data_IF_648598683491
#
_entry.id   IF_648598683491
#
_cell.length_a   1.000
_cell.length_b   1.000
_cell.length_c   1.000
_cell.angle_alpha   90.00
_cell.angle_beta   90.00
_cell.angle_gamma   90.00
#
_symmetry.space_group_name_H-M   'P 1'
#
loop_
_entity.id
_entity.type
_entity.pdbx_description
1 polymer ?
#
# COMPACT_ATOMS: atom_id res chain seq x y z
N UNK A 1 -8.41 11.82 6.53
CA UNK A 1 -10.19 11.37 5.95
C UNK A 1 -10.27 11.98 4.69
N UNK A 2 -9.82 12.48 3.87
CA UNK A 2 -9.97 13.43 2.50
C UNK A 2 -10.81 12.36 1.12
N UNK A 3 -10.62 10.70 1.49
CA UNK A 3 -10.30 9.96 0.25
C UNK A 3 -11.46 9.10 0.47
N UNK A 4 -12.12 8.79 1.66
CA UNK A 4 -13.42 8.23 1.60
C UNK A 4 -14.75 8.19 0.53
N UNK A 5 -14.64 9.53 -0.44
CA UNK A 5 -15.84 9.78 -0.60
C UNK A 5 -16.44 9.76 -2.20
N UNK A 6 -15.27 9.31 -3.17
CA UNK A 6 -15.94 9.48 -4.39
C UNK A 6 -14.26 7.66 -4.52
N UNK A 7 -15.24 6.87 -5.32
CA UNK A 7 -14.12 5.69 -5.65
C UNK A 7 -12.88 6.12 -6.23
N UNK A 8 -11.97 6.05 -5.00
CA UNK A 8 -10.73 6.46 -5.45
C UNK A 8 -10.19 5.33 -6.01
N UNK A 9 -9.31 5.57 -7.33
CA UNK A 9 -8.03 4.71 -8.12
C UNK A 9 -7.14 4.94 -7.34
N UNK A 10 -6.51 4.29 -6.92
CA UNK A 10 -5.25 4.07 -6.39
C UNK A 10 -4.16 3.34 -7.51
N UNK A 11 -3.31 3.86 -8.53
CA UNK A 11 -2.37 2.83 -9.01
C UNK A 11 -1.25 3.71 -8.86
N UNK A 12 -0.35 3.33 -8.90
CA UNK A 12 1.19 3.78 -8.92
C UNK A 12 2.41 2.95 -8.81
N UNK A 13 2.26 1.96 -9.61
CA UNK A 13 3.37 1.07 -10.50
C UNK A 13 4.84 0.89 -9.63
N UNK A 14 5.04 -0.50 -9.78
CA UNK A 14 6.42 -1.25 -9.85
C UNK A 14 6.42 -1.24 -11.28
N UNK A 15 5.45 -1.36 -12.11
CA UNK A 15 5.81 -1.99 -13.43
C UNK A 15 5.43 -0.52 -14.31
N UNK A 16 5.99 -0.37 -15.26
CA UNK A 16 5.62 0.66 -16.72
C UNK A 16 4.50 0.18 -16.98
N UNK A 17 3.26 0.68 -16.02
CA UNK A 17 2.08 1.10 -16.99
C UNK A 17 2.44 1.84 -17.88
N UNK A 18 1.54 1.12 -19.72
CA UNK A 18 1.89 1.89 -20.59
C UNK A 18 0.72 2.90 -20.77
N UNK A 19 1.03 3.86 -21.94
CA UNK A 19 -0.04 4.80 -22.19
C UNK A 19 -1.56 3.55 -22.74
N UNK A 20 -1.45 2.87 -22.94
CA UNK A 20 -2.50 1.96 -23.58
C UNK A 20 -3.29 1.14 -22.30
N UNK A 21 -2.43 0.84 -21.30
CA UNK A 21 -2.71 0.39 -20.40
C UNK A 21 -3.38 1.68 -19.13
N UNK A 22 -3.14 2.92 -19.22
CA UNK A 22 -3.29 3.59 -18.64
C UNK A 22 -4.65 4.21 -18.80
N UNK A 23 -5.13 4.84 -19.89
CA UNK A 23 -5.91 4.63 -20.84
C UNK A 23 -6.62 3.74 -20.78
N UNK A 24 -6.64 2.21 -21.11
CA UNK A 24 -7.52 1.59 -20.19
C UNK A 24 -7.86 1.48 -18.82
N UNK A 25 -7.30 1.27 -17.99
CA UNK A 25 -7.61 1.69 -16.38
C UNK A 25 -8.67 2.80 -16.08
N UNK A 26 -8.11 4.11 -16.46
CA UNK A 26 -8.94 5.06 -16.63
C UNK A 26 -10.77 4.91 -17.19
N UNK A 27 -10.54 4.42 -18.27
CA UNK A 27 -11.60 4.43 -18.82
C UNK A 27 -12.46 3.57 -18.46
N UNK A 28 -11.95 2.14 -17.93
CA UNK A 28 -12.73 0.97 -17.31
C UNK A 28 -13.51 1.62 -15.83
N UNK A 29 -13.10 2.38 -15.50
CA UNK A 29 -13.88 2.62 -14.20
C UNK A 29 -14.22 4.12 -14.15
N UNK A 30 -14.31 4.81 -15.17
CA UNK A 30 -14.76 5.71 -15.61
C UNK A 30 -14.44 6.71 -14.60
N UNK A 31 -13.19 7.20 -14.19
CA UNK A 31 -11.87 8.36 -13.42
C UNK A 31 -12.54 9.32 -13.79
N UNK A 32 -13.19 9.99 -12.66
CA UNK A 32 -13.95 11.60 -12.96
C UNK A 32 -12.24 12.61 -12.69
N UNK A 33 -11.43 12.06 -11.58
CA UNK A 33 -10.55 13.09 -11.03
C UNK A 33 -9.47 12.36 -11.00
N UNK A 34 -7.82 12.35 -11.02
CA UNK A 34 -7.31 11.69 -10.99
C UNK A 34 -5.79 12.61 -10.06
N UNK A 35 -5.32 12.07 -9.41
CA UNK A 35 -3.96 12.83 -8.29
C UNK A 35 -3.11 11.92 -9.02
N UNK A 36 -2.00 12.69 -9.68
CA UNK A 36 -0.73 12.22 -9.85
C UNK A 36 0.57 12.55 -8.89
N UNK A 37 1.10 11.85 -8.48
CA UNK A 37 2.83 12.41 -8.01
C UNK A 37 3.86 11.98 -9.21
N UNK A 38 4.81 13.15 -9.03
CA UNK A 38 6.04 13.25 -9.68
C UNK A 38 7.11 11.90 -9.68
N UNK A 39 7.38 11.16 -10.02
CA UNK A 39 8.76 10.74 -9.56
C UNK A 39 9.93 10.98 -10.19
N UNK A 40 10.82 11.13 -9.54
CA UNK A 40 12.09 10.84 -10.64
C UNK A 40 12.66 9.80 -11.09
N UNK A 41 12.63 9.97 -12.71
CA UNK A 41 13.42 9.08 -13.43
C UNK A 41 11.99 9.25 -14.73
N UNK A 42 12.09 8.23 -16.53
CA UNK A 42 12.14 8.94 -17.60
C UNK A 42 10.20 8.61 -17.35
N UNK A 43 10.01 7.99 -16.51
CA UNK A 43 8.72 7.64 -17.20
C UNK A 43 7.61 8.22 -15.74
N UNK A 44 7.33 9.96 -16.22
CA UNK A 44 6.66 10.36 -14.97
C UNK A 44 4.85 10.42 -15.70
N UNK A 45 4.23 10.12 -14.56
CA UNK A 45 2.36 9.91 -15.04
C UNK A 45 1.62 11.53 -16.26
N UNK A 46 2.24 12.97 -15.37
CA UNK A 46 1.89 13.83 -16.27
C UNK A 46 2.47 13.20 -18.06
N UNK A 47 3.65 13.44 -17.95
CA UNK A 47 3.69 13.29 -19.70
C UNK A 47 3.02 11.77 -20.24
N UNK A 48 2.88 10.35 -19.44
CA UNK A 48 2.33 9.51 -19.95
C UNK A 48 0.56 9.98 -20.35
N UNK A 49 -0.35 10.49 -19.41
CA UNK A 49 -1.26 11.31 -19.31
C UNK A 49 -1.35 12.23 -20.72
N UNK A 50 -0.33 13.07 -20.52
CA UNK A 50 -0.38 14.01 -22.07
C UNK A 50 -0.52 13.69 -23.59
N UNK A 51 0.61 12.31 -23.56
CA UNK A 51 0.85 11.54 -24.52
C UNK A 51 -0.55 10.45 -24.77
N UNK A 52 -1.14 10.32 -23.87
CA UNK A 52 -2.86 9.77 -23.72
C UNK A 52 -3.73 10.90 -24.33
N UNK A 53 -3.68 12.06 -23.90
CA UNK A 53 -4.85 13.44 -24.02
C UNK A 53 -3.94 14.91 -24.18
N UNK A 54 -3.64 14.80 -25.45
CA UNK A 54 -3.03 16.24 -25.94
C UNK A 54 -3.54 17.17 -25.48
N UNK A 55 -5.06 17.54 -25.50
CA UNK A 55 -5.26 18.26 -25.06
C UNK A 55 -5.22 19.07 -23.47
N UNK A 56 -4.23 18.18 -22.42
CA UNK A 56 -4.32 18.42 -20.89
C UNK A 56 -3.29 19.82 -21.24
N UNK A 57 -2.44 20.07 -21.24
CA UNK A 57 -1.14 21.06 -21.59
C UNK A 57 -2.10 22.46 -21.78
N UNK A 58 -3.40 22.70 -22.92
CA UNK A 58 -3.91 23.53 -23.42
C UNK A 58 -5.45 23.95 -22.05
N UNK A 59 -5.59 23.11 -21.32
CA UNK A 59 -6.51 23.29 -20.36
C UNK A 59 -6.28 24.70 -19.19
N UNK A 60 -7.18 25.19 -18.76
CA UNK A 60 -6.98 26.11 -17.72
C UNK A 60 -6.57 25.69 -17.07
N UNK A 61 -5.55 26.44 -15.91
CA UNK A 61 -4.42 26.23 -14.69
C UNK A 61 -5.14 25.72 -13.69
N UNK A 62 -7.10 25.42 -13.30
CA UNK A 62 -8.04 25.13 -12.27
C UNK A 62 -7.80 23.51 -12.43
N UNK A 63 -6.92 23.10 -13.03
CA UNK A 63 -6.99 21.15 -13.43
C UNK A 63 -8.58 20.92 -13.97
N UNK A 64 -9.32 21.86 -14.51
CA UNK A 64 -10.77 21.62 -15.16
C UNK A 64 -9.82 20.76 -16.98
N UNK A 65 -10.00 19.59 -16.90
CA UNK A 65 -9.74 19.03 -18.35
C UNK A 65 -10.49 18.52 -19.34
N UNK A 66 -10.95 18.62 -20.54
CA UNK A 66 -11.73 18.13 -21.62
C UNK A 66 -10.55 17.12 -22.22
N UNK A 67 -11.04 15.80 -22.22
CA UNK A 67 -10.54 14.92 -23.18
C UNK A 67 -11.21 14.21 -24.30
N UNK A 68 -11.38 14.09 -25.74
CA UNK A 68 -12.14 13.52 -26.30
C UNK A 68 -11.70 11.64 -26.08
N UNK A 69 -10.66 11.38 -25.59
CA UNK A 69 -10.04 10.39 -25.45
C UNK A 69 -10.50 9.55 -24.32
N UNK A 70 -10.26 10.41 -23.17
CA UNK A 70 -10.92 10.35 -21.85
C UNK A 70 -11.79 11.38 -21.23
N UNK A 71 -13.12 10.95 -21.71
CA UNK A 71 -14.36 12.00 -21.42
C UNK A 71 -14.75 11.91 -20.44
N UNK A 72 -14.78 10.99 -19.29
CA UNK A 72 -14.61 10.94 -17.80
C UNK A 72 -13.86 12.10 -16.85
N UNK A 73 -12.52 12.14 -17.57
CA UNK A 73 -11.65 12.69 -16.62
C UNK A 73 -11.49 14.05 -16.71
N UNK A 74 -12.54 14.96 -16.11
CA UNK A 74 -12.77 15.76 -15.69
C UNK A 74 -11.93 16.89 -14.75
N UNK A 75 -10.85 16.16 -14.00
CA UNK A 75 -10.24 16.79 -13.02
C UNK A 75 -8.29 16.24 -12.95
N UNK A 76 -7.25 16.85 -13.00
CA UNK A 76 -5.81 16.59 -12.91
C UNK A 76 -5.42 17.38 -11.49
N UNK A 77 -4.79 16.87 -11.05
CA UNK A 77 -4.33 17.36 -9.62
C UNK A 77 -2.76 16.60 -9.52
N UNK A 78 -1.56 17.94 -9.45
CA UNK A 78 -0.25 16.83 -9.03
C UNK A 78 -0.23 17.41 -8.24
N UNK A 79 0.43 16.14 -7.24
CA UNK A 79 0.76 16.34 -5.98
C UNK A 79 2.15 16.66 -6.29
N UNK A 80 2.65 17.32 -6.63
CA UNK A 80 4.15 17.93 -6.46
C UNK A 80 4.94 19.42 -6.20
N UNK A 81 5.83 20.18 -6.18
CA UNK A 81 6.07 21.68 -6.29
C UNK A 81 6.18 22.23 -7.72
N UNK A 82 6.45 21.29 -8.50
CA UNK A 82 6.34 21.75 -9.74
C UNK A 82 5.10 21.82 -10.82
N UNK A 83 5.05 23.07 -11.16
CA UNK A 83 3.57 23.52 -12.45
C UNK A 83 3.92 22.68 -13.32
N UNK A 84 2.36 22.10 -13.67
CA UNK A 84 2.31 21.12 -14.76
C UNK A 84 0.95 21.61 -16.10
N UNK A 85 0.96 22.26 -16.68
CA UNK A 85 -0.07 23.22 -17.83
C UNK A 85 -1.07 22.37 -17.62
N UNK A 86 -2.73 22.99 -17.12
CA UNK A 86 -3.66 22.25 -17.32
C UNK A 86 -3.94 21.37 -15.90
N UNK A 87 -2.89 21.28 -15.41
CA UNK A 87 -3.33 20.48 -13.74
C UNK A 87 -3.42 21.45 -12.69
N UNK A 88 -4.28 21.32 -11.53
CA UNK A 88 -4.08 21.32 -10.68
C UNK A 88 -3.37 21.42 -9.13
N UNK A 89 -2.32 22.27 -8.72
CA UNK A 89 -1.49 21.67 -7.76
C UNK A 89 -2.04 21.45 -6.14
N UNK A 90 -1.63 20.02 -5.65
CA UNK A 90 -2.61 19.52 -4.55
C UNK A 90 -2.42 20.69 -3.42
N UNK A 91 -1.21 21.57 -3.38
CA UNK A 91 -1.10 22.82 -2.32
C UNK A 91 -2.48 23.62 -2.53
N UNK A 92 -2.69 23.87 -3.50
CA UNK A 92 -3.72 25.05 -3.80
C UNK A 92 -5.14 23.98 -3.77
N UNK A 93 -5.18 22.54 -4.16
CA UNK A 93 -6.42 21.89 -3.49
C UNK A 93 -6.57 22.11 -2.05
N UNK A 94 -5.85 21.59 -1.67
CA UNK A 94 -5.63 22.21 0.22
C UNK A 94 -5.92 23.37 0.84
N UNK A 95 -5.36 24.38 0.41
CA UNK A 95 -6.13 25.56 0.65
C UNK A 95 -7.55 26.18 0.05
N UNK A 96 -8.11 25.15 -0.17
CA UNK A 96 -9.16 25.29 -0.63
C UNK A 96 -10.35 25.35 0.72
N UNK A 97 -9.57 24.89 2.04
CA UNK A 97 -10.25 23.82 3.33
C UNK A 97 -10.81 23.01 3.26
N UNK A 98 -11.18 22.69 4.32
CA UNK A 98 -12.42 21.90 4.63
C UNK A 98 -13.80 22.50 4.97
N UNK A 99 -14.83 21.64 4.33
CA UNK A 99 -16.50 22.69 5.21
C UNK A 99 -17.01 20.91 6.00
N UNK A 100 -17.14 21.33 7.08
CA UNK A 100 -17.29 20.49 7.86
C UNK A 100 -18.92 20.01 7.93
N UNK A 101 -20.09 21.41 7.70
CA UNK A 101 -21.30 20.80 7.38
C UNK A 101 -21.39 19.48 6.35
N UNK A 102 -20.64 20.06 4.65
CA UNK A 102 -21.22 19.26 3.96
C UNK A 102 -20.33 17.29 3.79
N UNK A 103 -19.59 17.21 5.14
CA UNK A 103 -18.67 15.95 5.53
C UNK A 103 -20.19 15.63 6.35
N UNK A 104 -20.60 16.30 7.14
CA UNK A 104 -21.46 15.55 7.72
C UNK A 104 -22.46 15.01 6.95
N UNK A 105 -23.39 16.28 6.20
CA UNK A 105 -24.47 15.70 5.13
C UNK A 105 -23.79 14.53 4.53
N UNK A 106 -22.58 14.28 3.94
CA UNK A 106 -21.80 13.47 3.22
C UNK A 106 -21.85 11.80 4.03
N UNK A 107 -21.69 11.82 5.24
CA UNK A 107 -21.73 10.87 5.98
C UNK A 107 -22.90 10.39 6.21
N UNK A 108 -24.11 11.07 6.46
CA UNK A 108 -25.05 10.13 6.14
C UNK A 108 -25.84 9.22 5.34
N UNK A 109 -25.34 9.50 3.95
CA UNK A 109 -25.44 9.04 2.98
C UNK A 109 -24.80 8.09 2.66
N UNK A 110 -23.82 7.38 3.02
CA UNK A 110 -22.63 6.58 3.11
C UNK A 110 -22.85 5.31 4.03
N UNK A 111 -23.03 3.90 3.18
CA UNK A 111 -22.74 3.13 4.08
C UNK A 111 -21.76 1.98 4.01
N UNK A 112 -21.32 1.37 5.12
CA UNK A 112 -19.99 0.29 4.41
C UNK A 112 -20.22 -0.43 3.68
N UNK A 113 -21.26 -1.18 3.11
CA UNK A 113 -20.99 -1.77 1.96
C UNK A 113 -20.64 -1.49 0.55
N UNK A 114 -20.77 0.29 0.81
CA UNK A 114 -20.39 1.14 -0.57
C UNK A 114 -18.99 0.88 -1.05
N UNK A 115 -18.69 0.76 -2.51
CA UNK A 115 -17.38 1.23 -3.15
C UNK A 115 -16.67 1.83 -2.51
N UNK A 116 -15.60 1.88 -1.47
CA UNK A 116 -14.45 3.03 -1.40
C UNK A 116 -13.27 2.98 -2.43
N UNK A 117 -12.76 1.60 -3.02
CA UNK A 117 -11.40 1.39 -3.35
C UNK A 117 -11.64 0.43 -4.46
N UNK A 118 -10.46 0.86 -5.84
CA UNK A 118 -10.43 -0.02 -6.68
C UNK A 118 -9.51 -0.08 -7.28
N UNK A 119 -8.81 -1.61 -6.96
CA UNK A 119 -7.37 -1.97 -7.03
C UNK A 119 -7.44 -3.10 -8.22
N UNK A 120 -6.53 -2.28 -9.21
CA UNK A 120 -6.04 -3.12 -10.26
C UNK A 120 -5.30 -4.65 -9.90
N UNK A 121 -5.40 -5.29 -10.43
CA UNK A 121 -4.68 -6.85 -10.67
C UNK A 121 -4.27 -7.44 -11.85
N UNK A 122 -2.98 -7.49 -11.94
CA UNK A 122 -2.46 -8.32 -12.83
C UNK A 122 -3.30 -9.69 -13.37
N UNK A 123 -4.66 -9.84 -14.02
CA UNK A 123 -5.53 -11.41 -13.96
C UNK A 123 -4.53 -11.87 -15.07
N UNK A 124 -4.68 -13.44 -15.25
CA UNK A 124 -3.74 -14.52 -15.88
C UNK A 124 -4.40 -13.88 -17.22
N UNK A 125 -5.47 -13.42 -17.46
CA UNK A 125 -5.93 -13.47 -18.90
C UNK A 125 -5.40 -12.00 -19.98
N UNK A 126 -4.42 -11.68 -19.42
CA UNK A 126 -3.58 -10.23 -20.19
C UNK A 126 -4.41 -8.54 -19.64
N UNK A 127 -5.39 -8.42 -19.41
CA UNK A 127 -5.68 -7.28 -19.11
C UNK A 127 -6.12 -6.91 -17.75
N UNK A 128 -5.50 -6.09 -16.90
CA UNK A 128 -5.97 -5.89 -15.76
C UNK A 128 -7.06 -5.48 -15.33
N UNK A 129 -7.58 -6.67 -14.12
CA UNK A 129 -8.92 -6.32 -13.41
C UNK A 129 -8.88 -5.46 -12.76
N UNK A 130 -10.09 -4.75 -12.37
CA UNK A 130 -10.70 -4.16 -11.45
C UNK A 130 -11.15 -4.93 -9.89
N UNK A 131 -10.54 -5.13 -9.36
CA UNK A 131 -11.37 -5.62 -7.47
C UNK A 131 -11.83 -4.08 -7.04
N UNK A 132 -13.13 -4.55 -6.85
CA UNK A 132 -13.31 -3.61 -5.93
C UNK A 132 -14.09 -3.89 -4.89
N UNK A 133 -13.56 -2.73 -4.07
CA UNK A 133 -13.80 -3.22 -2.30
C UNK A 133 -14.37 -2.19 -1.40
N UNK A 134 -15.15 -2.44 -0.68
CA UNK A 134 -16.08 -1.36 0.50
C UNK A 134 -15.43 -0.72 1.55
N UNK A 135 -15.71 -0.47 2.39
CA UNK A 135 -15.28 0.04 3.38
C UNK A 135 -15.53 -0.97 4.82
N UNK A 136 -16.40 -1.75 4.42
CA UNK A 136 -16.92 -3.18 5.01
C UNK A 136 -15.17 -3.91 5.13
N UNK A 137 -14.87 -4.19 3.66
CA UNK A 137 -14.44 -5.31 3.96
C UNK A 137 -12.87 -5.02 4.07
N UNK A 138 -12.53 -3.65 3.84
CA UNK A 138 -10.76 -3.43 3.93
C UNK A 138 -10.85 -2.83 5.60
N UNK A 139 -12.02 -2.02 6.26
CA UNK A 139 -11.64 -1.75 7.76
C UNK A 139 -11.98 -3.24 8.40
N UNK A 140 -12.90 -4.13 7.90
CA UNK A 140 -12.35 -5.40 9.23
C UNK A 140 -11.48 -6.09 8.82
N UNK A 141 -10.42 -6.64 7.28
CA UNK A 141 -9.71 -6.85 7.23
C UNK A 141 -8.20 -6.69 8.06
N UNK A 142 -8.24 -5.04 7.77
CA UNK A 142 -6.69 -4.73 8.41
C UNK A 142 -7.21 -4.71 9.91
N UNK A 143 -8.45 -4.43 10.35
CA UNK A 143 -8.76 -4.25 12.02
C UNK A 143 -8.07 -5.79 12.39
N UNK A 144 -8.79 -7.28 11.89
CA UNK A 144 -8.79 -8.48 12.40
C UNK A 144 -7.12 -8.99 12.22
N UNK A 145 -5.96 -8.37 11.27
CA UNK A 145 -5.22 -8.20 11.02
C UNK A 145 -4.37 -8.35 11.85
N UNK A 146 -4.09 -6.58 12.10
CA UNK A 146 -3.51 -6.08 13.30
C UNK A 146 -3.83 -6.59 14.66
N UNK A 147 -5.29 -7.03 15.27
CA UNK A 147 -5.30 -7.91 16.10
C UNK A 147 -4.71 -9.08 16.53
N UNK A 148 -4.68 -10.07 15.53
CA UNK A 148 -3.56 -11.36 15.06
C UNK A 148 -2.29 -10.95 15.79
N UNK A 149 -1.54 -9.86 15.00
CA UNK A 149 -0.33 -9.85 14.83
C UNK A 149 -0.07 -9.01 16.25
N UNK A 150 -0.97 -8.75 17.15
CA UNK A 150 -0.92 -7.75 18.52
C UNK A 150 -1.00 -6.99 18.49
N UNK A 151 -0.81 -5.91 17.39
CA UNK A 151 -1.01 -4.38 17.56
C UNK A 151 -1.53 -3.52 18.17
N UNK A 152 -2.44 -4.58 18.69
CA UNK A 152 -3.76 -3.51 19.65
C UNK A 152 -2.84 -3.48 21.38
N UNK A 153 -1.72 -4.52 21.56
CA UNK A 153 -1.05 -4.81 22.69
C UNK A 153 -0.51 -3.84 23.01
N UNK A 154 0.07 -2.80 22.76
CA UNK A 154 1.18 -1.75 22.94
C UNK A 154 1.42 -0.24 21.47
N UNK A 155 1.82 0.80 21.88
CA UNK A 155 2.12 1.28 20.87
C UNK A 155 3.58 1.03 19.82
N UNK A 156 3.08 0.54 18.86
CA UNK A 156 4.02 -0.28 18.10
C UNK A 156 4.54 1.09 16.77
N UNK A 157 5.77 0.80 16.24
CA UNK A 157 5.80 1.99 15.33
C UNK A 157 6.03 0.60 14.25
N UNK A 158 6.07 0.51 12.87
CA UNK A 158 5.59 0.06 11.75
C UNK A 158 6.60 0.90 10.67
N UNK A 159 7.83 0.15 10.66
CA UNK A 159 8.29 0.73 8.88
C UNK A 159 7.27 -0.08 7.65
N UNK A 160 6.67 0.63 7.06
CA UNK A 160 5.67 0.17 5.52
C UNK A 160 6.90 0.47 5.05
N UNK A 161 7.48 -0.69 4.31
CA UNK A 161 8.84 -0.59 2.95
C UNK A 161 8.19 -1.25 2.02
N UNK A 162 6.96 -1.37 2.39
CA UNK A 162 5.88 -1.94 1.06
C UNK A 162 4.97 -0.78 0.41
N UNK A 163 4.99 -0.64 -1.00
CA UNK A 163 4.47 0.06 -1.74
C UNK A 163 2.89 0.33 -1.40
N UNK A 164 2.18 1.57 -0.76
CA UNK A 164 1.07 1.76 -0.80
C UNK A 164 -0.17 1.38 -1.89
N UNK A 165 0.36 1.27 -3.37
CA UNK A 165 -0.79 1.52 -4.10
C UNK A 165 -1.28 -0.12 -4.33
N UNK A 166 -0.64 -1.16 -3.34
CA UNK A 166 -1.14 -2.52 -2.89
C UNK A 166 -2.03 -2.66 -2.60
N UNK A 167 -2.95 -3.75 -1.81
CA UNK A 167 -4.01 -3.92 -0.71
C UNK A 167 -3.06 -4.04 0.41
N UNK A 168 -1.65 -4.62 0.39
CA UNK A 168 -0.92 -5.07 1.72
C UNK A 168 -0.21 -3.15 1.93
N UNK A 169 0.07 -2.68 1.38
CA UNK A 169 0.55 -0.99 1.90
C UNK A 169 -0.49 -0.14 2.11
N UNK A 170 -1.85 0.03 1.99
CA UNK A 170 -3.00 0.44 1.67
C UNK A 170 -4.05 0.23 2.84
N UNK A 171 -4.12 -1.06 2.67
CA UNK A 171 -5.22 -2.21 3.43
C UNK A 171 -4.10 -2.44 4.60
N UNK A 172 -3.20 -3.00 5.01
CA UNK A 172 -2.78 -3.73 5.86
C UNK A 172 -1.74 -2.88 6.65
N UNK A 173 -0.94 -1.93 5.83
CA UNK A 173 -0.29 -1.04 6.15
C UNK A 173 -0.97 0.10 7.06
N UNK A 174 -1.68 1.25 5.90
CA UNK A 174 -2.30 2.52 6.34
C UNK A 174 -3.42 1.94 7.32
N UNK A 175 -4.34 1.51 6.74
CA UNK A 175 -5.46 1.09 7.59
C UNK A 175 -5.01 0.03 9.27
N UNK A 176 -4.43 -0.75 8.79
CA UNK A 176 -3.87 -1.30 10.09
C UNK A 176 -3.50 -0.69 11.16
N UNK A 177 -2.44 0.38 10.54
CA UNK A 177 -1.58 1.52 11.72
C UNK A 177 -2.84 2.00 12.35
N UNK A 178 -3.79 2.47 11.79
CA UNK A 178 -4.93 3.61 12.12
C UNK A 178 -5.78 2.38 12.88
N UNK A 179 -6.67 1.60 12.55
CA UNK A 179 -7.27 0.86 13.66
C UNK A 179 -6.27 0.59 15.00
N UNK A 180 -5.19 0.21 15.15
CA UNK A 180 -4.45 0.46 16.20
C UNK A 180 -3.84 0.89 16.66
N UNK A 181 -3.92 2.39 16.63
CA UNK A 181 -3.27 3.90 16.87
C UNK A 181 -1.64 3.32 16.72
N UNK A 182 -1.01 2.41 16.05
CA UNK A 182 0.52 2.41 15.48
C UNK A 182 0.86 3.79 14.30
N UNK A 183 2.42 4.51 14.73
CA UNK A 183 3.08 4.96 13.99
C UNK A 183 3.29 4.04 12.57
N UNK A 184 2.97 4.62 11.45
CA UNK A 184 3.29 4.26 10.31
C UNK A 184 4.37 5.28 10.15
N UNK A 185 5.75 4.60 10.05
CA UNK A 185 7.07 5.27 9.28
C UNK A 185 7.20 4.45 8.04
N UNK A 186 7.12 5.20 6.99
CA UNK A 186 7.13 4.95 5.79
C UNK A 186 9.28 5.72 4.69
N UNK A 187 9.89 4.90 5.18
CA UNK A 187 11.49 4.99 4.82
C UNK A 187 11.59 5.53 3.49
N UNK A 188 10.89 5.37 1.79
CA UNK A 188 10.70 6.19 1.17
C UNK A 188 9.39 5.59 -0.06
N UNK A 189 9.62 6.76 -0.99
CA UNK A 189 8.59 6.47 -2.11
C UNK A 189 8.67 5.02 -2.68
N UNK A 190 9.44 4.24 -2.86
CA UNK A 190 10.03 3.21 -3.42
C UNK A 190 11.13 2.28 -2.67
N UNK A 191 10.94 1.31 -2.29
CA UNK A 191 11.74 0.23 -1.53
C UNK A 191 13.50 1.17 -1.63
N UNK A 192 14.13 0.99 -0.86
CA UNK A 192 15.21 1.52 -0.55
C UNK A 192 15.82 0.52 0.80
N UNK A 193 16.49 -0.87 0.62
CA UNK A 193 17.13 -1.49 2.12
C UNK A 193 17.84 -0.60 2.91
N UNK A 194 18.58 1.08 2.11
CA UNK A 194 19.67 1.94 2.90
C UNK A 194 18.31 2.76 3.81
N UNK A 195 17.65 3.42 2.82
CA UNK A 195 16.46 3.74 3.74
C UNK A 195 15.44 3.57 4.96
N UNK A 196 15.29 1.96 4.56
CA UNK A 196 14.90 1.11 5.60
C UNK A 196 15.45 1.04 6.76
N UNK A 197 16.62 0.71 6.61
CA UNK A 197 17.70 0.41 7.88
C UNK A 197 17.63 2.22 8.62
N UNK A 198 17.60 3.20 7.82
CA UNK A 198 17.74 4.86 8.37
C UNK A 198 16.11 4.65 9.66
N UNK A 199 15.31 4.68 8.39
CA UNK A 199 14.02 4.91 9.23
C UNK A 199 13.79 3.70 10.33
N UNK A 200 14.26 2.40 10.27
CA UNK A 200 13.83 1.30 11.60
C UNK A 200 15.16 2.09 12.87
N UNK A 201 16.02 2.75 12.52
CA UNK A 201 17.08 3.16 13.35
C UNK A 201 16.50 5.02 13.91
N UNK A 202 15.88 5.57 13.19
CA UNK A 202 15.73 7.06 13.62
C UNK A 202 14.16 6.59 14.49
N UNK A 203 13.47 5.52 13.82
CA UNK A 203 12.29 5.79 14.69
C UNK A 203 11.65 4.48 15.86
N UNK A 204 12.81 3.84 15.71
CA UNK A 204 12.98 2.49 16.70
C UNK A 204 11.71 1.65 16.45
N UNK A 205 11.71 1.33 15.11
CA UNK A 205 10.70 0.35 14.41
C UNK A 205 10.25 -0.78 15.70
N UNK A 206 9.59 -1.27 15.70
CA UNK A 206 9.14 -2.61 16.38
C UNK A 206 8.60 -3.36 15.60
N UNK A 207 7.92 -2.83 14.02
CA UNK A 207 7.47 -3.83 13.04
C UNK A 207 8.19 -3.39 11.56
N UNK A 208 8.16 -4.53 10.81
CA UNK A 208 8.55 -4.39 9.53
C UNK A 208 7.58 -4.83 9.02
N UNK A 209 7.07 -4.64 7.53
CA UNK A 209 6.32 -4.92 6.74
C UNK A 209 7.13 -4.72 5.06
N UNK A 210 7.24 -6.27 4.72
CA UNK A 210 7.75 -6.50 3.70
C UNK A 210 7.48 -7.68 2.82
N UNK A 211 7.87 -7.78 1.63
CA UNK A 211 8.13 -8.78 0.71
C UNK A 211 9.36 -9.70 0.93
N UNK A 212 9.59 -11.15 0.89
CA UNK A 212 10.93 -11.78 0.80
C UNK A 212 11.61 -11.29 -0.17
N UNK A 213 11.41 -10.49 -1.28
CA UNK A 213 12.90 -10.18 -2.37
C UNK A 213 13.37 -8.83 -1.33
N UNK A 214 12.68 -7.73 -1.00
CA UNK A 214 12.59 -6.86 0.12
C UNK A 214 13.52 -6.87 1.28
N UNK A 215 13.18 -8.24 2.10
CA UNK A 215 13.88 -8.95 3.05
C UNK A 215 14.93 -9.12 2.76
N UNK A 216 15.38 -10.27 1.49
CA UNK A 216 16.67 -10.78 0.89
C UNK A 216 17.50 -9.33 0.91
N UNK A 217 17.23 -7.91 0.39
CA UNK A 217 17.53 -7.29 0.22
C UNK A 217 18.75 -6.29 1.68
N UNK A 218 17.44 -6.33 2.75
CA UNK A 218 17.51 -5.38 3.69
C UNK A 218 18.18 -6.09 4.94
N UNK A 219 18.31 -7.52 4.53
CA UNK A 219 19.45 -8.78 5.56
C UNK A 219 21.10 -8.92 5.36
N UNK A 220 20.79 -8.56 3.46
CA UNK A 220 22.36 -8.38 3.18
C UNK A 220 22.80 -6.97 3.62
N UNK A 221 22.28 -5.84 3.17
CA UNK A 221 22.53 -4.57 3.86
C UNK A 221 22.96 -4.54 5.49
N UNK A 222 22.41 -5.37 6.11
CA UNK A 222 22.16 -5.20 7.99
C UNK A 222 23.97 -5.83 8.35
N UNK A 223 24.00 -7.18 7.50
CA UNK A 223 24.83 -8.21 7.42
C UNK A 223 26.10 -6.95 7.27
N UNK A 224 26.24 -6.42 6.14
CA UNK A 224 27.73 -5.28 5.57
C UNK A 224 27.81 -4.16 7.14
N UNK A 225 26.84 -3.72 7.93
CA UNK A 225 27.03 -2.48 8.70
C UNK A 225 26.85 -3.00 10.11
N UNK A 226 26.15 -4.50 10.22
CA UNK A 226 25.45 -4.60 12.14
C UNK A 226 26.85 -4.63 12.94
N UNK A 227 27.90 -5.04 12.69
CA UNK A 227 28.90 -5.29 13.63
C UNK A 227 30.02 -3.55 13.61
N UNK A 228 29.98 -2.89 13.12
CA UNK A 228 30.31 -1.65 13.14
C UNK A 228 29.51 -0.29 13.56
N UNK A 229 27.94 -1.03 13.95
CA UNK A 229 26.86 0.51 13.84
C UNK A 229 25.81 -0.34 15.25
N UNK A 230 26.71 0.25 16.50
CA UNK A 230 25.67 -0.38 17.50
C UNK A 230 24.45 0.10 17.66
N UNK A 231 24.34 1.42 16.58
CA UNK A 231 22.72 1.88 17.32
C UNK A 231 22.28 1.26 15.92
N UNK A 232 22.23 0.99 15.04
CA UNK A 232 21.92 -0.26 13.95
C UNK A 232 21.61 -1.46 15.08
N UNK A 233 22.79 -2.08 15.24
CA UNK A 233 22.43 -3.52 15.71
C UNK A 233 21.17 -3.54 16.73
N UNK A 234 21.25 -2.38 18.25
CA UNK A 234 20.22 -1.82 18.85
C UNK A 234 18.52 -2.22 17.94
N UNK A 235 18.71 -1.26 17.05
CA UNK A 235 17.34 -1.07 16.51
C UNK A 235 16.88 -2.23 16.16
N UNK A 236 17.85 -3.16 15.41
CA UNK A 236 17.36 -4.36 14.72
C UNK A 236 16.74 -5.33 15.83
N UNK A 237 17.39 -5.52 17.27
CA UNK A 237 17.16 -6.19 18.53
C UNK A 237 15.19 -5.32 18.82
N UNK A 238 14.76 -4.26 18.63
CA UNK A 238 13.66 -3.74 19.08
C UNK A 238 12.82 -3.99 17.45
N UNK A 239 12.81 -4.66 16.77
CA UNK A 239 12.37 -5.64 16.11
C UNK A 239 11.64 -6.80 16.38
N UNK A 240 10.50 -6.47 16.80
CA UNK A 240 9.46 -7.75 17.42
C UNK A 240 8.29 -8.54 16.29
N UNK A 241 8.40 -8.02 15.16
CA UNK A 241 7.26 -8.45 14.00
C UNK A 241 8.27 -8.03 12.73
N UNK A 242 8.50 -9.03 12.30
CA UNK A 242 8.40 -9.09 10.71
C UNK A 242 7.24 -9.54 9.78
N UNK A 243 6.51 -9.43 9.18
CA UNK A 243 5.20 -9.28 8.20
C UNK A 243 5.48 -9.39 6.91
N UNK A 244 5.27 -10.85 6.43
CA UNK A 244 5.89 -11.39 5.12
C UNK A 244 4.58 -11.47 3.92
N UNK A 245 4.20 -10.94 3.09
CA UNK A 245 3.34 -11.24 1.79
C UNK A 245 3.90 -11.02 0.76
N UNK A 246 2.60 -11.73 -0.54
CA UNK A 246 2.73 -11.26 -1.46
C UNK A 246 3.28 -12.81 -2.24
N UNK A 247 4.64 -13.17 -1.35
CA UNK A 247 5.01 -14.76 -1.81
C UNK A 247 5.46 -15.19 -0.43
N UNK A 248 5.43 -16.64 -0.37
CA UNK A 248 5.91 -17.70 -0.09
C UNK A 248 8.06 -17.21 0.35
N UNK A 249 7.99 -17.41 1.93
CA UNK A 249 9.74 -17.34 2.07
C UNK A 249 9.68 -18.88 1.44
N UNK A 250 11.50 -19.06 0.52
CA UNK A 250 12.12 -20.52 0.91
C UNK A 250 12.55 -20.50 2.18
N UNK A 251 13.10 -21.52 2.95
CA UNK A 251 13.84 -21.92 3.75
C UNK A 251 15.20 -20.99 3.71
N UNK A 252 15.98 -20.65 3.51
CA UNK A 252 17.03 -19.91 3.43
C UNK A 252 16.87 -18.44 3.60
N UNK A 253 15.69 -17.75 2.90
CA UNK A 253 15.26 -16.47 2.95
C UNK A 253 14.34 -16.02 4.95
N UNK A 254 13.88 -17.52 5.09
CA UNK A 254 13.45 -17.27 6.62
C UNK A 254 14.53 -17.86 7.62
N UNK A 255 15.60 -18.60 7.28
CA UNK A 255 16.95 -18.64 8.23
C UNK A 255 17.01 -16.82 8.29
N UNK A 256 17.65 -16.49 7.70
CA UNK A 256 18.15 -15.19 7.28
C UNK A 256 17.56 -14.10 7.86
N UNK A 257 16.52 -14.04 7.83
CA UNK A 257 15.45 -13.02 8.32
C UNK A 257 15.99 -13.26 10.44
N UNK A 258 15.49 -14.63 10.63
CA UNK A 258 15.89 -15.14 11.90
C UNK A 258 16.92 -14.86 12.73
N UNK A 259 18.12 -15.12 11.59
CA UNK A 259 19.62 -14.58 11.73
C UNK A 259 19.82 -12.87 12.30
N UNK A 260 19.05 -12.33 11.22
CA UNK A 260 19.30 -10.55 11.32
C UNK A 260 18.19 -10.53 12.27
N UNK A 261 17.08 -10.75 12.53
CA UNK A 261 15.84 -10.29 13.28
C UNK A 261 15.60 -10.80 14.20
N UNK A 262 16.92 -11.31 15.36
CA UNK A 262 16.96 -12.66 16.18
C UNK A 262 15.79 -12.47 16.97
N UNK A 263 15.02 -11.79 17.61
CA UNK A 263 13.92 -11.09 18.20
C UNK A 263 12.35 -11.24 17.98
N UNK A 264 12.50 -11.31 16.51
CA UNK A 264 11.09 -10.97 15.75
C UNK A 264 10.66 -12.36 15.48
N UNK A 265 9.26 -12.38 16.17
CA UNK A 265 8.03 -13.17 15.11
C UNK A 265 7.88 -12.86 13.88
N UNK A 266 8.39 -13.67 12.71
CA UNK A 266 8.29 -13.81 11.11
C UNK A 266 7.14 -14.48 10.71
N UNK A 267 6.14 -13.69 10.56
CA UNK A 267 4.28 -13.72 10.14
C UNK A 267 4.34 -13.81 8.76
N UNK A 268 3.94 -14.67 8.02
CA UNK A 268 3.21 -14.91 6.61
C UNK A 268 1.88 -14.79 6.30
N UNK A 269 1.76 -13.83 5.86
CA UNK A 269 -0.16 -13.44 5.41
C UNK A 269 -0.08 -13.41 3.39
N UNK A 270 -0.92 -14.28 3.36
CA UNK A 270 -1.54 -14.89 2.37
C UNK A 270 -2.76 -14.56 1.87
N UNK A 271 -3.26 -14.20 0.84
CA UNK A 271 -4.77 -13.97 -0.37
C UNK A 271 -4.74 -12.99 -1.41
N UNK A 272 -5.62 -12.67 -1.76
CA UNK A 272 -5.60 -12.13 -2.79
C UNK A 272 -6.39 -10.36 -2.97
N UNK A 273 -6.24 -9.24 -3.71
CA UNK A 273 -6.75 -7.90 -3.75
C UNK A 273 -8.10 -8.35 -3.71
N UNK A 274 -8.77 -9.44 -4.00
CA UNK A 274 -10.83 -9.44 -3.97
C UNK A 274 -10.41 -10.05 -2.89
N UNK A 275 -10.07 -10.72 -1.98
CA UNK A 275 -9.80 -10.64 -0.27
C UNK A 275 -9.73 -9.72 0.70
N UNK A 276 -9.22 -8.33 -0.17
CA UNK A 276 -8.98 -7.09 0.98
C UNK A 276 -8.10 -7.21 1.72
N UNK A 277 -6.74 -7.51 1.54
CA UNK A 277 -6.51 -8.87 0.86
C UNK A 277 -6.28 -10.18 2.00
N UNK A 278 -6.38 -9.95 3.18
CA UNK A 278 -5.90 -11.04 3.68
C UNK A 278 -6.91 -12.49 4.00
N UNK A 279 -6.53 -13.89 3.90
CA UNK A 279 -7.28 -14.79 4.17
C UNK A 279 -6.83 -15.33 5.30
N UNK A 280 -5.16 -15.66 4.85
CA UNK A 280 -5.07 -17.00 5.80
C UNK A 280 -3.29 -15.83 6.76
N UNK A 281 -3.10 -16.33 7.72
CA UNK A 281 -1.87 -15.22 8.42
C UNK A 281 -1.41 -16.13 9.75
N UNK A 282 -0.24 -16.69 9.68
CA UNK A 282 0.06 -17.43 10.89
C UNK A 282 0.71 -16.20 12.14
N UNK A 283 0.17 -16.83 13.04
CA UNK A 283 0.08 -15.95 14.84
C UNK A 283 1.99 -16.07 15.17
N UNK A 284 2.13 -14.98 15.87
CA UNK A 284 3.44 -15.09 16.80
C UNK A 284 3.70 -16.08 17.64
N UNK A 285 2.69 -16.94 18.17
CA UNK A 285 2.67 -17.80 19.11
C UNK A 285 2.56 -19.25 18.47
N UNK A 286 2.70 -19.49 17.06
CA UNK A 286 2.26 -20.46 16.60
C UNK A 286 3.92 -21.23 16.75
N UNK A 287 4.02 -22.70 16.30
CA UNK A 287 4.98 -22.95 16.64
C UNK A 287 6.09 -22.80 15.57
N UNK A 288 7.49 -23.48 15.48
CA UNK A 288 8.05 -22.31 14.53
C UNK A 288 8.02 -23.13 13.50
N UNK A 289 8.44 -24.35 13.31
CA UNK A 289 7.88 -25.29 11.96
C UNK A 289 6.56 -24.59 11.22
N UNK A 290 5.45 -24.37 11.42
CA UNK A 290 4.28 -23.84 11.25
C UNK A 290 4.53 -22.77 10.73
N UNK A 291 5.21 -21.60 11.31
CA UNK A 291 5.67 -20.22 10.87
C UNK A 291 6.69 -20.34 9.54
N UNK A 292 7.29 -21.49 9.18
CA UNK A 292 8.06 -21.78 7.68
C UNK A 292 7.38 -22.22 7.00
N UNK A 293 7.08 -23.51 7.35
CA UNK A 293 5.84 -24.26 6.02
C UNK A 293 4.38 -24.14 5.99
N UNK A 294 4.28 -22.52 6.72
CA UNK A 294 2.36 -22.35 6.24
C UNK A 294 2.48 -21.31 6.23
N UNK A 295 0.94 -20.66 5.66
CA UNK A 295 0.85 -19.41 5.59
C UNK A 295 -0.15 -19.24 6.89
N UNK A 296 -0.05 -20.13 7.59
CA UNK A 296 -1.09 -19.99 9.17
C UNK A 296 -2.73 -20.47 8.64
N UNK A 297 -3.32 -19.92 9.59
CA UNK A 297 -5.01 -20.08 10.03
C UNK A 297 -5.83 -18.94 9.29
N UNK A 298 -7.11 -19.58 9.07
CA UNK A 298 -8.20 -18.72 8.17
C UNK A 298 -8.15 -17.73 9.17
N UNK A 299 -8.28 -16.18 8.39
CA UNK A 299 -9.16 -15.14 9.63
C UNK A 299 -10.44 -14.95 9.73
N UNK A 300 -10.77 -13.85 10.87
CA UNK A 300 -11.96 -14.22 11.65
C UNK A 300 -12.57 -14.16 10.21
N UNK A 301 -14.03 -14.72 10.99
CA UNK A 301 -15.31 -14.47 9.82
C UNK A 301 -14.97 -15.02 8.27
N UNK A 302 -14.03 -15.71 7.78
CA UNK A 302 -13.43 -15.91 6.69
C UNK A 302 -13.64 -18.24 6.73
N UNK A 303 -13.74 -18.52 5.50
CA UNK A 303 -13.66 -19.77 5.28
C UNK A 303 -13.03 -20.00 4.01
N UNK A 304 -12.31 -21.07 4.50
CA UNK A 304 -11.91 -22.03 3.28
C UNK A 304 -12.05 -23.34 2.87
N UNK A 305 -12.21 -23.55 1.75
CA UNK A 305 -13.05 -25.12 1.28
C UNK A 305 -11.72 -25.43 0.25
N UNK A 306 -11.34 -26.53 0.67
CA UNK A 306 -10.46 -27.32 -0.66
C UNK A 306 -11.30 -28.33 -1.03
N UNK A 307 -12.03 -27.95 -2.34
CA UNK A 307 -12.28 -29.21 -3.27
C UNK A 307 -11.75 -30.28 -4.17
N UNK A 308 -11.30 -31.33 -3.40
CA UNK A 308 -10.66 -31.84 -4.48
C UNK A 308 -11.35 -32.90 -5.38
N UNK A 309 -11.96 -32.33 -6.78
CA UNK A 309 -12.20 -32.95 -7.75
C UNK A 309 -11.57 -34.38 -7.93
#
# INVERSE_FOLDING_TARGET
MASKRRNMFQKNKTQETTEIELEHCLKKVGVAGLVGIQAPGANNLYDTLVAVAPEIPKASPSGRIQSSKLPQLRRLIMATNDDHPGAETMKNVLRLGINPARIEELEETIQPDDPTSIQFSSGTTGRPKAAVLSHFNIVNNSYFFGKRLGLHKKEHRICLQVPLFHTFGSTIGILGAINHGATLVMPSPKFSARSTIEAIKRARCSVIYGTPTMYTDLCARVEDKVEGDLDLRESIRNVEEVVSGGATFNPAQFERISKTFQRANINSIYGMTESSPLVLQTMPDDPLEKRIDSVGRVSDHAEVTYNSN
#
